data_IF_799479227758
#
_entry.id   IF_799479227758
#
_cell.length_a   1.000
_cell.length_b   1.000
_cell.length_c   1.000
_cell.angle_alpha   90.00
_cell.angle_beta   90.00
_cell.angle_gamma   90.00
#
_symmetry.space_group_name_H-M   'P 1'
#
loop_
_entity.id
_entity.type
_entity.pdbx_description
1 polymer ?
#
# COMPACT_ATOMS: atom_id res chain seq x y z
N UNK A 1 15.86 -18.43 -7.57
CA UNK A 1 17.04 -18.12 -6.74
C UNK A 1 17.22 -16.36 -7.65
N UNK A 2 16.37 -15.39 -7.16
CA UNK A 2 17.07 -14.31 -7.80
C UNK A 2 16.72 -12.91 -6.79
N UNK A 3 18.58 -12.71 -6.56
CA UNK A 3 19.11 -11.81 -5.74
C UNK A 3 17.98 -10.35 -5.45
N UNK A 4 17.69 -9.78 -4.90
CA UNK A 4 16.82 -8.65 -4.47
C UNK A 4 17.57 -7.80 -3.64
N UNK A 5 18.80 -6.61 -4.04
CA UNK A 5 19.40 -6.32 -3.31
C UNK A 5 17.96 -5.20 -2.60
N UNK A 6 18.67 -4.88 -0.92
CA UNK A 6 18.34 -3.95 -0.69
C UNK A 6 19.20 -2.18 -0.64
N UNK A 7 18.54 -1.81 -1.37
CA UNK A 7 19.24 -0.35 -1.50
C UNK A 7 18.32 0.66 -0.26
N UNK A 8 19.22 0.65 0.58
CA UNK A 8 18.97 1.86 1.57
C UNK A 8 19.02 3.30 1.17
N UNK A 9 18.37 3.89 0.98
CA UNK A 9 18.63 5.12 0.33
C UNK A 9 18.26 6.06 1.18
N UNK A 10 18.58 7.05 1.46
CA UNK A 10 17.88 8.28 2.60
C UNK A 10 17.44 8.30 3.71
N UNK A 11 18.41 8.13 4.85
CA UNK A 11 18.55 8.51 5.84
C UNK A 11 19.23 10.25 6.24
N UNK A 12 18.12 11.12 5.43
CA UNK A 12 18.80 12.62 5.92
C UNK A 12 18.25 12.96 7.30
N UNK A 13 18.99 13.26 8.29
CA UNK A 13 19.16 13.85 9.61
C UNK A 13 18.94 15.49 8.67
N UNK A 14 17.64 15.48 9.25
CA UNK A 14 17.43 17.11 9.70
C UNK A 14 18.02 17.82 10.30
N UNK A 15 18.88 18.74 10.13
CA UNK A 15 19.79 19.91 11.07
C UNK A 15 18.82 20.70 11.53
N UNK A 16 18.76 20.43 12.61
CA UNK A 16 17.79 21.78 13.61
C UNK A 16 18.68 22.86 13.43
N UNK A 17 18.16 23.70 12.27
CA UNK A 17 19.03 25.02 12.17
C UNK A 17 18.16 25.99 13.22
N UNK A 18 17.87 26.11 14.55
CA UNK A 18 17.58 26.71 15.30
C UNK A 18 18.10 28.54 15.70
N UNK A 19 17.94 28.76 14.43
CA UNK A 19 17.68 30.56 14.21
C UNK A 19 17.46 31.45 15.49
N UNK A 20 18.55 31.82 16.64
CA UNK A 20 17.76 32.25 17.82
C UNK A 20 17.83 33.38 17.24
N UNK A 21 16.42 34.42 17.01
CA UNK A 21 16.64 35.92 16.49
C UNK A 21 17.28 36.63 17.88
N UNK A 22 17.64 37.47 17.33
CA UNK A 22 18.56 38.88 18.37
C UNK A 22 17.82 39.35 19.35
N UNK A 23 17.88 39.56 20.60
CA UNK A 23 16.90 40.11 21.42
C UNK A 23 16.69 41.67 20.95
N UNK A 24 15.69 42.10 20.89
CA UNK A 24 15.14 43.40 20.13
C UNK A 24 15.54 44.54 21.28
N UNK A 25 16.95 45.08 21.29
CA UNK A 25 17.49 46.14 21.87
C UNK A 25 16.05 46.97 21.81
N UNK A 26 15.67 47.09 23.39
CA UNK A 26 14.94 49.03 23.78
C UNK A 26 15.86 49.78 24.11
N UNK A 27 16.34 50.72 22.92
CA UNK A 27 17.03 51.54 23.56
C UNK A 27 15.68 52.87 23.16
N UNK A 28 15.16 52.84 24.29
CA UNK A 28 14.46 54.56 24.59
C UNK A 28 15.43 55.42 24.41
N UNK A 29 16.05 55.93 23.27
CA UNK A 29 16.68 57.59 23.68
C UNK A 29 15.29 58.49 23.09
N UNK A 30 15.06 59.11 23.83
CA UNK A 30 14.37 60.64 23.53
C UNK A 30 15.04 61.26 22.74
N UNK A 31 14.66 62.09 21.44
CA UNK A 31 15.41 63.02 20.74
C UNK A 31 15.48 64.27 21.90
N UNK A 32 16.98 64.69 22.41
CA UNK A 32 17.60 66.20 22.78
C UNK A 32 17.17 67.42 21.79
N UNK A 33 16.00 67.67 22.10
CA UNK A 33 15.92 69.18 21.42
C UNK A 33 17.29 70.36 22.28
N UNK A 34 17.81 70.81 21.03
CA UNK A 34 18.58 71.87 21.29
C UNK A 34 18.04 72.99 22.39
N UNK A 35 19.06 74.16 22.56
CA UNK A 35 18.18 74.99 23.34
C UNK A 35 17.89 76.59 22.69
N UNK A 36 17.05 76.82 23.31
CA UNK A 36 16.14 78.50 22.76
C UNK A 36 17.29 78.89 22.67
N UNK A 37 17.83 79.57 21.85
CA UNK A 37 19.11 80.84 21.89
C UNK A 37 18.40 82.16 22.05
N UNK A 38 17.85 82.82 23.41
CA UNK A 38 16.67 84.26 22.99
C UNK A 38 18.66 85.29 22.42
N UNK A 39 17.88 86.06 21.76
CA UNK A 39 18.71 87.22 21.47
C UNK A 39 18.69 88.46 22.07
N UNK A 40 19.66 88.52 23.61
CA UNK A 40 19.18 89.88 24.30
C UNK A 40 19.37 91.42 23.44
N UNK A 41 18.82 92.05 22.77
CA UNK A 41 18.68 93.64 22.29
C UNK A 41 19.28 94.35 23.14
N UNK A 42 19.89 94.99 23.43
CA UNK A 42 20.17 96.06 23.98
C UNK A 42 20.33 97.30 23.28
N UNK A 43 19.49 98.35 23.64
CA UNK A 43 19.54 99.76 23.42
C UNK A 43 20.20 100.56 22.31
N UNK A 44 19.27 101.42 21.71
CA UNK A 44 19.74 102.93 21.30
C UNK A 44 18.55 104.09 20.91
N UNK A 45 18.73 105.39 21.59
CA UNK A 45 17.80 106.36 20.96
C UNK A 45 18.91 106.87 19.77
N UNK A 46 18.14 107.30 18.47
CA UNK A 46 18.62 108.20 17.97
C UNK A 46 17.59 108.88 17.45
N UNK A 47 17.10 110.56 17.54
CA UNK A 47 16.14 111.48 16.90
C UNK A 47 16.36 111.50 15.78
N UNK A 48 15.17 112.38 15.06
CA UNK A 48 15.17 112.93 14.25
C UNK A 48 15.53 113.03 12.26
N UNK A 49 14.63 112.97 11.65
CA UNK A 49 14.95 113.95 10.57
C UNK A 49 15.09 113.07 8.98
N UNK A 50 13.51 112.79 8.32
CA UNK A 50 14.18 112.89 6.71
C UNK A 50 12.98 112.12 6.15
N UNK A 51 11.74 113.44 6.23
CA UNK A 51 10.13 112.86 6.43
C UNK A 51 10.54 112.60 4.37
N UNK A 52 10.95 112.34 3.01
CA UNK A 52 10.91 112.63 2.32
C UNK A 52 11.24 111.35 1.66
N UNK A 53 12.34 110.57 1.78
CA UNK A 53 12.90 109.64 1.31
C UNK A 53 12.89 108.02 1.53
N UNK A 54 11.76 107.94 2.43
CA UNK A 54 11.09 106.78 3.26
C UNK A 54 10.18 106.03 1.99
N UNK A 55 9.36 107.16 1.36
CA UNK A 55 8.40 106.30 0.21
C UNK A 55 8.65 105.68 -0.55
N UNK A 56 10.05 105.58 -1.17
CA UNK A 56 10.25 105.15 -2.11
C UNK A 56 11.05 103.43 -1.77
N UNK A 57 11.37 103.57 -0.67
CA UNK A 57 11.87 102.30 -0.20
C UNK A 57 10.66 101.51 1.05
N UNK A 58 9.42 101.99 1.12
CA UNK A 58 8.75 101.53 1.55
C UNK A 58 7.55 100.50 0.08
N UNK A 59 7.62 101.30 -0.77
CA UNK A 59 7.29 100.67 -2.21
C UNK A 59 8.12 99.34 -2.83
N UNK A 60 9.63 99.60 -2.68
CA UNK A 60 10.11 98.29 -3.11
C UNK A 60 9.83 97.37 -1.98
N UNK A 61 9.93 97.65 -0.77
CA UNK A 61 9.47 96.72 0.46
C UNK A 61 7.97 96.11 0.09
N UNK A 62 7.15 96.43 -0.15
CA UNK A 62 6.27 96.17 -0.58
C UNK A 62 5.70 95.57 -1.37
N UNK A 63 6.44 96.15 -2.50
CA UNK A 63 6.80 94.93 -3.93
C UNK A 63 7.21 93.49 -3.92
N UNK A 64 8.65 93.72 -2.78
CA UNK A 64 9.27 92.46 -2.24
C UNK A 64 8.59 91.41 -1.57
N UNK A 65 7.64 92.05 -0.99
CA UNK A 65 6.68 91.03 -0.23
C UNK A 65 5.38 90.43 -0.77
N UNK A 66 4.79 91.38 -1.30
CA UNK A 66 4.03 90.52 -2.56
C UNK A 66 4.55 89.77 -2.88
N UNK A 67 5.66 90.03 -4.01
CA UNK A 67 6.08 88.68 -4.94
C UNK A 67 6.93 87.26 -3.75
N UNK A 68 6.98 87.77 -2.42
CA UNK A 68 7.05 86.78 -1.54
C UNK A 68 6.26 85.88 -1.49
N UNK A 69 5.19 86.93 -1.24
CA UNK A 69 3.57 86.16 -0.90
C UNK A 69 2.96 85.46 -2.15
N UNK A 70 3.25 85.75 -3.20
CA UNK A 70 2.44 84.96 -4.73
C UNK A 70 3.74 83.47 -4.60
N UNK A 71 5.10 83.83 -4.35
CA UNK A 71 6.00 82.61 -4.33
C UNK A 71 5.32 81.54 -3.33
N UNK A 72 4.94 81.90 -2.30
CA UNK A 72 4.88 81.32 -1.22
C UNK A 72 3.44 80.29 -1.32
N UNK A 73 2.51 81.09 -1.80
CA UNK A 73 1.01 81.19 -2.37
C UNK A 73 1.11 79.62 -3.58
N UNK A 74 2.21 79.78 -4.31
CA UNK A 74 2.68 78.88 -5.44
C UNK A 74 2.65 77.60 -5.34
N UNK A 75 4.09 77.94 -4.28
CA UNK A 75 4.55 76.47 -3.61
C UNK A 75 3.74 75.95 -3.09
N UNK A 76 2.96 76.44 -1.97
CA UNK A 76 1.65 75.75 -1.02
C UNK A 76 0.79 75.61 -1.68
N UNK A 77 0.32 75.87 -2.80
CA UNK A 77 -0.19 74.86 -4.20
C UNK A 77 0.23 73.68 -4.47
N UNK A 78 1.49 73.84 -4.74
CA UNK A 78 2.28 72.82 -5.85
C UNK A 78 2.60 72.05 -4.39
N UNK A 79 2.34 71.92 -3.10
CA UNK A 79 3.00 71.23 -2.12
C UNK A 79 1.28 70.39 -1.70
N UNK A 80 0.46 71.34 -1.73
CA UNK A 80 -1.01 70.61 -1.61
C UNK A 80 -1.55 70.09 -2.77
N UNK A 81 -0.86 69.90 -4.47
CA UNK A 81 -1.17 69.32 -5.46
C UNK A 81 -0.17 67.81 -5.38
N UNK A 82 1.09 67.91 -4.55
CA UNK A 82 1.88 67.00 -4.63
C UNK A 82 1.15 65.73 -2.97
N UNK A 83 0.78 66.17 -2.11
CA UNK A 83 0.34 65.71 -1.00
C UNK A 83 -1.06 65.49 -1.43
N UNK A 84 -1.65 65.63 -2.32
CA UNK A 84 -3.06 64.73 -2.96
C UNK A 84 -2.91 63.91 -3.88
N UNK A 85 -1.73 63.74 -4.49
CA UNK A 85 -0.97 62.87 -5.46
C UNK A 85 -0.64 61.69 -4.66
N UNK A 86 0.27 62.24 -3.44
CA UNK A 86 1.02 60.89 -2.48
C UNK A 86 -0.40 60.40 -1.69
N UNK A 87 -1.13 61.17 -1.30
CA UNK A 87 -2.72 60.23 -0.83
C UNK A 87 -3.36 59.42 -1.80
N UNK A 88 -3.54 59.97 -2.69
CA UNK A 88 -4.44 59.14 -4.03
C UNK A 88 -3.10 57.76 -4.40
N UNK A 89 -1.40 58.04 -4.39
CA UNK A 89 -1.10 57.19 -4.59
C UNK A 89 -1.08 55.50 -3.54
N UNK A 90 -1.07 56.60 -1.86
CA UNK A 90 -1.30 55.57 -0.80
C UNK A 90 -2.45 54.89 -0.70
N UNK A 91 -4.08 55.44 -1.05
CA UNK A 91 -4.84 54.74 -0.80
C UNK A 91 -5.45 53.96 -2.18
N UNK A 92 -4.43 54.34 -3.33
CA UNK A 92 -4.66 53.04 -4.29
C UNK A 92 -3.68 51.63 -4.17
N UNK A 93 -2.07 52.03 -3.29
CA UNK A 93 -2.08 50.84 -3.07
C UNK A 93 -2.32 50.18 -1.75
N UNK A 94 -3.01 51.03 -0.92
CA UNK A 94 -3.18 50.39 0.07
C UNK A 94 -4.90 49.34 -0.53
N UNK A 95 -5.45 49.80 -1.37
CA UNK A 95 -7.03 49.41 -1.82
C UNK A 95 -5.89 47.93 -2.73
N UNK A 96 -4.90 48.09 -3.14
CA UNK A 96 -4.37 46.50 -3.61
C UNK A 96 -3.38 45.31 -2.57
N UNK A 97 -2.83 46.16 -1.92
CA UNK A 97 -2.54 45.58 -0.60
C UNK A 97 -3.87 44.58 0.22
N UNK A 98 -4.95 45.45 0.13
CA UNK A 98 -6.15 44.56 0.96
C UNK A 98 -6.94 43.63 -0.50
N UNK A 99 -6.82 43.89 -1.63
CA UNK A 99 -7.14 42.81 -2.73
C UNK A 99 -6.02 41.64 -2.92
N UNK A 100 -5.03 42.11 -2.70
CA UNK A 100 -3.82 40.75 -2.76
C UNK A 100 -3.78 40.07 -1.42
N UNK A 101 -4.29 40.65 -0.39
CA UNK A 101 -4.69 39.95 0.89
C UNK A 101 -5.89 39.10 0.79
N UNK A 102 -7.33 39.59 -0.01
CA UNK A 102 -8.19 38.70 -0.02
C UNK A 102 -7.92 37.30 -0.69
N UNK A 103 -6.98 37.51 -1.84
CA UNK A 103 -6.53 36.43 -3.12
C UNK A 103 -6.20 35.45 -2.29
N UNK A 104 -4.97 36.06 -1.54
CA UNK A 104 -3.82 35.45 -0.74
C UNK A 104 -5.19 34.18 0.41
N UNK A 105 -5.56 34.58 1.05
CA UNK A 105 -6.61 34.22 1.85
C UNK A 105 -7.44 32.80 0.97
N UNK A 106 -8.20 33.37 0.19
CA UNK A 106 -8.96 32.29 -0.95
C UNK A 106 -8.24 31.34 -1.09
N UNK A 107 -6.82 31.59 -1.71
CA UNK A 107 -5.78 30.57 -2.30
C UNK A 107 -5.40 29.33 -1.26
N UNK A 108 -4.95 30.05 0.19
CA UNK A 108 -5.15 29.43 1.56
C UNK A 108 -6.41 28.57 1.52
N UNK A 109 -7.27 28.99 1.62
CA UNK A 109 -8.80 28.16 1.76
C UNK A 109 -8.57 27.22 0.84
N UNK A 110 -7.91 27.64 -0.82
CA UNK A 110 -8.79 26.51 -1.20
C UNK A 110 -7.44 25.48 -1.76
N UNK A 111 -6.15 25.66 -0.91
CA UNK A 111 -4.92 24.64 -0.53
C UNK A 111 -5.36 23.72 0.17
N UNK A 112 -6.05 24.58 1.44
CA UNK A 112 -6.32 23.55 2.57
C UNK A 112 -7.91 22.45 1.55
N UNK A 113 -8.80 22.77 1.52
CA UNK A 113 -9.45 22.04 1.13
C UNK A 113 -8.88 21.03 0.06
N UNK A 114 -8.14 20.92 -1.25
CA UNK A 114 -7.48 20.01 -1.81
C UNK A 114 -6.75 18.97 -0.84
N UNK A 115 -5.78 19.42 0.11
CA UNK A 115 -5.30 18.64 0.86
C UNK A 115 -6.32 18.05 1.62
N UNK A 116 -7.26 18.66 2.09
CA UNK A 116 -8.44 17.40 2.66
C UNK A 116 -9.04 16.76 2.14
N UNK A 117 -8.98 16.71 0.55
CA UNK A 117 -9.58 15.64 -0.16
C UNK A 117 -8.60 14.62 -0.76
N UNK A 118 -7.21 14.82 -1.01
CA UNK A 118 -6.08 14.14 -0.96
C UNK A 118 -6.12 13.49 0.37
N UNK A 119 -6.01 13.83 1.17
CA UNK A 119 -6.26 12.98 2.63
C UNK A 119 -7.20 11.89 2.79
N UNK A 120 -8.21 12.23 2.14
CA UNK A 120 -10.02 11.55 1.72
C UNK A 120 -9.21 10.15 1.02
N UNK A 121 -8.97 10.62 -0.12
CA UNK A 121 -8.33 9.34 -1.12
C UNK A 121 -7.05 8.90 -0.71
N UNK A 122 -6.18 9.28 -0.17
CA UNK A 122 -5.20 8.03 0.43
C UNK A 122 -5.65 7.31 1.52
N UNK A 123 -6.75 7.53 2.18
CA UNK A 123 -7.32 7.12 3.47
C UNK A 123 -8.15 5.73 2.62
N UNK A 124 -9.25 5.78 1.26
CA UNK A 124 -9.39 5.28 0.41
C UNK A 124 -8.61 4.01 -0.14
N UNK A 125 -7.49 4.60 -0.77
CA UNK A 125 -6.01 3.87 -1.16
C UNK A 125 -5.88 3.11 -0.35
N UNK A 126 -5.74 3.19 0.75
CA UNK A 126 -5.06 2.12 2.01
C UNK A 126 -6.20 1.08 2.42
N UNK A 127 -7.37 1.42 2.25
CA UNK A 127 -8.22 0.62 2.54
C UNK A 127 -8.51 -0.41 1.55
N UNK A 128 -8.52 0.16 0.38
CA UNK A 128 -8.36 -0.80 -0.72
C UNK A 128 -7.44 -2.01 -0.75
N UNK A 129 -6.24 -0.93 -0.52
CA UNK A 129 -4.94 -1.81 -0.51
C UNK A 129 -5.02 -2.92 0.77
N UNK A 130 -5.47 -2.84 1.81
CA UNK A 130 -5.88 -4.00 2.56
C UNK A 130 -6.52 -4.51 2.30
N UNK A 131 -7.84 -4.24 1.50
CA UNK A 131 -8.45 -5.07 1.44
C UNK A 131 -7.98 -6.06 -0.10
N UNK A 132 -7.38 -5.85 -0.73
CA UNK A 132 -6.37 -6.65 -1.63
C UNK A 132 -5.73 -8.03 -1.46
N UNK A 133 -4.92 -7.20 -0.26
CA UNK A 133 -3.82 -8.08 0.68
C UNK A 133 -4.81 -9.06 1.51
N UNK A 134 -5.78 -8.74 1.97
CA UNK A 134 -6.76 -10.04 2.60
C UNK A 134 -7.24 -11.02 1.63
N UNK A 135 -7.46 -10.08 0.05
CA UNK A 135 -8.18 -11.08 -0.58
C UNK A 135 -7.16 -11.93 -1.14
N UNK A 136 -5.49 -11.97 -1.25
CA UNK A 136 -4.87 -12.68 -2.02
C UNK A 136 -4.28 -13.54 -0.91
N UNK A 137 -4.20 -13.61 0.42
CA UNK A 137 -4.29 -14.49 1.44
C UNK A 137 -5.11 -15.27 1.56
N UNK A 138 -6.34 -15.07 1.30
CA UNK A 138 -7.70 -16.02 1.11
C UNK A 138 -7.41 -17.00 -0.34
N UNK A 139 -6.88 -16.13 -1.23
CA UNK A 139 -6.30 -17.22 -2.61
C UNK A 139 -5.52 -18.26 -2.00
N UNK A 140 -4.71 -17.70 -1.59
CA UNK A 140 -3.55 -18.65 -1.39
C UNK A 140 -3.71 -19.57 -0.31
N UNK A 141 -4.75 -19.39 0.64
CA UNK A 141 -5.70 -20.28 1.73
C UNK A 141 -6.36 -21.52 0.89
N UNK A 142 -7.21 -20.83 -0.15
CA UNK A 142 -7.82 -21.66 -0.91
C UNK A 142 -7.27 -22.75 -1.74
N UNK A 143 -6.32 -22.30 -2.28
CA UNK A 143 -4.94 -22.84 -3.50
C UNK A 143 -4.68 -24.16 -2.69
N UNK A 144 -4.20 -23.93 -1.32
CA UNK A 144 -3.14 -24.57 -0.17
C UNK A 144 -4.21 -25.72 0.23
N UNK A 145 -5.33 -25.15 0.19
CA UNK A 145 -6.62 -26.42 0.66
C UNK A 145 -6.88 -26.97 -0.49
N UNK A 146 -6.78 -26.49 -1.86
CA UNK A 146 -7.13 -27.08 -3.17
C UNK A 146 -5.71 -28.06 -2.79
N UNK A 147 -4.65 -27.69 -3.20
CA UNK A 147 -3.85 -28.90 -2.91
C UNK A 147 -3.92 -29.82 -1.96
N UNK A 148 -3.76 -30.03 -1.29
CA UNK A 148 -4.24 -30.78 -0.05
C UNK A 148 -5.55 -31.72 0.05
N UNK A 149 -6.72 -31.18 -0.74
CA UNK A 149 -7.49 -31.92 -1.21
C UNK A 149 -7.14 -32.43 -2.04
N UNK A 150 -6.27 -32.66 -3.34
CA UNK A 150 -5.96 -33.63 -4.53
C UNK A 150 -4.54 -34.31 -4.32
N UNK A 151 -4.12 -34.10 -2.75
CA UNK A 151 -3.30 -35.22 -2.36
C UNK A 151 -3.87 -36.37 -1.73
N UNK A 152 -5.24 -35.73 -0.95
CA UNK A 152 -5.97 -36.86 -0.16
C UNK A 152 -6.72 -37.26 -1.25
N UNK A 153 -7.30 -36.74 -2.17
CA UNK A 153 -7.81 -37.67 -3.38
C UNK A 153 -6.95 -39.04 -3.98
N UNK A 154 -5.26 -38.03 -3.97
CA UNK A 154 -4.80 -39.05 -4.72
C UNK A 154 -4.45 -40.29 -3.65
N UNK A 155 -5.31 -40.32 -2.65
CA UNK A 155 -5.11 -41.78 -1.73
C UNK A 155 -6.00 -42.24 -2.05
N UNK A 156 -6.14 -43.84 -1.57
CA UNK A 156 -7.48 -44.67 -1.69
C UNK A 156 -7.30 -45.01 0.19
N UNK A 157 -8.05 -44.35 0.89
CA UNK A 157 -7.88 -44.74 2.13
C UNK A 157 -9.14 -46.17 2.55
N UNK A 158 -8.81 -46.83 3.22
CA UNK A 158 -9.25 -48.11 4.05
C UNK A 158 -9.21 -48.45 5.19
N UNK A 159 -10.17 -49.69 5.43
CA UNK A 159 -10.16 -50.22 6.94
C UNK A 159 -10.37 -51.62 6.51
N UNK A 160 -9.52 -52.86 7.49
CA UNK A 160 -9.53 -54.18 6.98
C UNK A 160 -10.86 -54.61 8.00
N UNK A 161 -11.69 -54.98 7.32
CA UNK A 161 -13.13 -55.35 8.44
C UNK A 161 -12.82 -56.62 9.36
N UNK A 162 -11.17 -57.69 9.33
CA UNK A 162 -11.56 -58.34 10.04
C UNK A 162 -10.59 -57.93 11.67
N UNK A 163 -9.73 -56.87 11.64
CA UNK A 163 -8.97 -56.43 12.46
C UNK A 163 -9.45 -54.58 12.41
N UNK A 164 -10.21 -54.13 11.77
CA UNK A 164 -9.78 -52.36 11.93
C UNK A 164 -8.59 -51.97 11.37
N UNK A 165 -7.37 -52.85 10.98
CA UNK A 165 -6.80 -52.06 10.57
C UNK A 165 -6.89 -50.77 9.03
N UNK A 166 -6.39 -49.41 9.58
CA UNK A 166 -5.97 -48.96 8.57
C UNK A 166 -5.33 -48.44 7.20
N UNK A 167 -4.96 -48.09 6.59
CA UNK A 167 -4.04 -47.60 5.78
C UNK A 167 -4.29 -46.39 4.34
N UNK A 168 -3.59 -46.28 3.63
CA UNK A 168 -4.07 -45.35 2.22
C UNK A 168 -2.77 -45.80 1.28
N UNK A 169 -3.32 -45.93 -0.08
CA UNK A 169 -2.82 -46.39 -1.24
C UNK A 169 -2.63 -45.66 -2.19
N UNK A 170 -1.33 -45.20 -2.64
CA UNK A 170 -1.28 -44.25 -3.74
C UNK A 170 -2.25 -44.70 -5.24
N UNK A 171 -3.06 -43.62 -5.57
CA UNK A 171 -3.51 -43.90 -6.97
C UNK A 171 -2.96 -44.49 -8.73
N UNK A 172 -1.58 -44.09 -7.95
CA UNK A 172 -0.25 -44.69 -8.83
C UNK A 172 -0.69 -46.34 -8.66
N UNK A 173 -0.16 -46.39 -7.78
CA UNK A 173 0.20 -48.21 -7.08
C UNK A 173 -1.45 -48.46 -7.61
N UNK A 174 -2.64 -48.08 -7.59
CA UNK A 174 -4.05 -48.53 -7.40
C UNK A 174 -4.09 -48.82 -9.43
N UNK A 175 -3.05 -47.63 -10.17
CA UNK A 175 -3.39 -47.56 -11.38
C UNK A 175 -2.80 -48.57 -11.86
N UNK A 176 -1.27 -49.17 -11.32
CA UNK A 176 -0.55 -50.46 -11.82
C UNK A 176 -1.67 -51.74 -12.12
N UNK A 177 -2.80 -52.17 -12.20
CA UNK A 177 -3.86 -52.77 -12.05
C UNK A 177 -5.46 -52.14 -12.64
N UNK A 178 -5.49 -51.38 -13.72
CA UNK A 178 -7.03 -50.78 -14.08
C UNK A 178 -7.97 -51.73 -14.23
N UNK A 179 -7.98 -53.28 -14.29
CA UNK A 179 -8.62 -53.93 -14.19
C UNK A 179 -9.58 -54.33 -12.75
N UNK A 180 -8.30 -53.98 -12.20
CA UNK A 180 -8.74 -54.54 -10.28
C UNK A 180 -9.89 -53.80 -10.01
N UNK A 181 -10.78 -54.44 -8.76
CA UNK A 181 -11.77 -54.06 -8.39
C UNK A 181 -11.39 -52.74 -7.54
N UNK A 182 -10.26 -52.59 -7.05
CA UNK A 182 -9.56 -52.01 -6.04
C UNK A 182 -9.27 -50.69 -6.61
N UNK A 183 -8.82 -50.46 -8.09
CA UNK A 183 -8.90 -49.40 -9.21
C UNK A 183 -10.42 -48.92 -9.36
N UNK A 184 -11.62 -49.51 -9.84
CA UNK A 184 -12.70 -49.40 -10.21
C UNK A 184 -13.75 -49.36 -8.80
N UNK A 185 -12.92 -49.54 -7.71
CA UNK A 185 -13.59 -48.54 -6.26
C UNK A 185 -13.09 -46.88 -6.02
N UNK A 186 -12.11 -47.03 -6.12
CA UNK A 186 -11.10 -45.72 -6.09
C UNK A 186 -11.38 -44.96 -7.06
N UNK A 187 -11.96 -44.86 -8.42
CA UNK A 187 -12.29 -44.38 -9.65
C UNK A 187 -13.83 -44.02 -9.40
N UNK A 188 -14.71 -44.45 -8.37
CA UNK A 188 -16.28 -44.63 -8.20
C UNK A 188 -16.93 -45.34 -8.80
N UNK A 189 -16.40 -46.12 -9.43
CA UNK A 189 -16.93 -46.72 -10.64
C UNK A 189 -18.01 -48.25 -10.57
N UNK A 190 -17.87 -48.29 -8.99
CA UNK A 190 -17.86 -49.68 -8.12
C UNK A 190 -18.49 -49.29 -6.79
N UNK A 191 -19.78 -49.38 -6.34
CA UNK A 191 -20.06 -48.53 -4.81
C UNK A 191 -19.57 -49.65 -3.56
N UNK A 192 -18.88 -49.19 -3.05
CA UNK A 192 -18.44 -50.01 -1.66
C UNK A 192 -18.79 -49.65 -0.39
N UNK A 193 -18.94 -50.66 0.62
CA UNK A 193 -19.10 -49.96 1.93
C UNK A 193 -18.03 -48.99 2.61
N UNK A 194 -18.87 -48.15 2.83
CA UNK A 194 -17.58 -47.12 3.89
C UNK A 194 -17.71 -47.12 5.26
N UNK A 195 -17.00 -46.56 6.27
CA UNK A 195 -17.17 -46.62 7.71
C UNK A 195 -17.47 -45.15 7.72
N UNK A 196 -17.67 -44.69 9.21
CA UNK A 196 -18.29 -42.97 9.38
C UNK A 196 -17.00 -41.98 8.79
N UNK A 197 -15.92 -42.53 8.40
CA UNK A 197 -15.14 -41.52 8.38
C UNK A 197 -14.58 -41.39 6.76
N UNK A 198 -15.85 -42.20 5.42
CA UNK A 198 -15.99 -42.57 4.43
C UNK A 198 -14.71 -43.45 3.99
N UNK A 199 -13.81 -43.96 4.92
CA UNK A 199 -13.07 -44.99 4.51
C UNK A 199 -13.49 -46.22 3.91
N UNK A 200 -12.67 -46.77 2.81
CA UNK A 200 -13.25 -48.16 1.99
C UNK A 200 -12.92 -49.36 3.32
N UNK A 201 -14.22 -50.31 3.43
CA UNK A 201 -14.21 -52.00 4.25
C UNK A 201 -13.93 -52.57 3.32
N UNK A 202 -12.79 -52.80 3.92
CA UNK A 202 -11.81 -53.79 2.84
C UNK A 202 -11.84 -55.24 3.40
N UNK A 203 -12.59 -56.21 3.12
CA UNK A 203 -13.14 -57.35 3.50
C UNK A 203 -11.96 -58.40 3.00
N UNK A 204 -10.48 -58.28 3.03
CA UNK A 204 -9.75 -58.87 2.71
C UNK A 204 -8.67 -59.22 4.34
N UNK A 205 -8.13 -60.61 4.54
CA UNK A 205 -7.34 -61.01 5.41
C UNK A 205 -6.16 -60.23 5.95
N UNK A 206 -5.90 -59.64 6.76
CA UNK A 206 -4.89 -59.29 7.14
C UNK A 206 -3.52 -59.59 6.98
N UNK A 207 -2.96 -60.32 7.04
CA UNK A 207 -1.97 -60.88 6.98
C UNK A 207 -1.43 -61.62 5.32
N UNK A 208 -2.23 -61.45 4.24
CA UNK A 208 -2.43 -61.15 2.95
C UNK A 208 -2.70 -60.22 1.97
N UNK A 209 -3.24 -59.09 2.70
CA UNK A 209 -3.31 -57.74 2.32
C UNK A 209 -1.89 -57.02 2.13
N UNK A 210 -1.06 -57.48 2.62
CA UNK A 210 0.48 -57.28 2.97
C UNK A 210 0.85 -57.35 1.51
N UNK A 211 0.61 -58.70 0.69
CA UNK A 211 1.02 -59.32 0.02
C UNK A 211 0.29 -58.98 -1.60
N UNK A 212 -0.71 -58.58 -1.33
CA UNK A 212 -1.85 -58.08 -2.37
C UNK A 212 -1.00 -56.32 -2.39
N UNK A 213 -0.69 -55.26 -1.46
CA UNK A 213 -0.06 -54.42 -1.79
C UNK A 213 1.01 -54.51 -2.02
N UNK A 214 2.15 -55.31 -1.74
CA UNK A 214 3.66 -55.22 -2.16
C UNK A 214 2.97 -55.77 -4.12
N UNK A 215 2.12 -56.67 -4.27
CA UNK A 215 2.39 -56.83 -5.79
C UNK A 215 1.55 -55.51 -6.50
N UNK A 216 0.66 -54.69 -6.09
CA UNK A 216 0.65 -53.62 -6.90
C UNK A 216 1.55 -52.68 -7.13
N UNK A 217 2.56 -52.69 -5.65
CA UNK A 217 3.32 -51.87 -5.96
C UNK A 217 4.79 -51.60 -6.89
N UNK A 218 5.03 -53.71 -6.59
CA UNK A 218 5.94 -53.86 -6.87
C UNK A 218 6.09 -54.62 -8.31
N UNK A 219 4.93 -55.24 -8.62
CA UNK A 219 4.41 -56.10 -9.27
C UNK A 219 5.19 -57.58 -9.19
N UNK A 220 5.82 -57.43 -8.20
CA UNK A 220 6.45 -59.08 -7.59
C UNK A 220 4.93 -60.05 -7.09
N UNK A 221 5.42 -61.33 -7.51
CA UNK A 221 4.39 -62.31 -6.79
C UNK A 221 5.18 -63.69 -6.28
N UNK A 222 4.67 -63.41 -5.16
CA UNK A 222 5.25 -64.45 -3.96
C UNK A 222 5.69 -65.62 -4.28
N UNK A 223 6.69 -66.14 -3.60
CA UNK A 223 7.57 -67.74 -3.62
C UNK A 223 6.82 -68.80 -3.45
N UNK A 224 5.98 -68.56 -2.20
CA UNK A 224 5.42 -69.13 -1.26
C UNK A 224 3.84 -69.77 -2.03
N UNK A 225 3.51 -70.91 -2.30
CA UNK A 225 2.31 -70.97 -3.03
C UNK A 225 1.16 -70.89 -1.56
N UNK A 226 -0.08 -70.00 -2.02
CA UNK A 226 -1.02 -69.53 -1.29
C UNK A 226 -2.10 -69.51 -1.61
N UNK A 227 -3.01 -70.36 -0.97
CA UNK A 227 -4.52 -70.34 -2.14
C UNK A 227 -5.06 -69.55 -1.36
N UNK A 228 -5.27 -69.11 -0.34
CA UNK A 228 -5.93 -68.24 -0.02
C UNK A 228 -5.57 -66.73 -0.22
N UNK A 229 -4.71 -66.57 -0.64
CA UNK A 229 -4.07 -65.28 -1.18
C UNK A 229 -4.64 -65.19 -3.07
N UNK A 230 -4.34 -66.44 -3.64
CA UNK A 230 -5.16 -66.60 -4.78
C UNK A 230 -6.53 -66.68 -4.58
N UNK A 231 -7.09 -67.44 -3.88
CA UNK A 231 -8.48 -66.34 -3.84
C UNK A 231 -9.21 -65.42 -3.68
N UNK A 232 -8.00 -64.85 -2.67
CA UNK A 232 -8.22 -63.27 -2.85
C UNK A 232 -7.89 -62.41 -4.06
N UNK A 233 -6.68 -62.43 -4.67
CA UNK A 233 -6.53 -62.24 -5.94
C UNK A 233 -7.69 -62.35 -7.16
N UNK A 234 -8.15 -63.68 -6.80
CA UNK A 234 -9.28 -63.66 -7.90
C UNK A 234 -10.45 -62.78 -7.62
N UNK A 235 -10.47 -62.92 -6.66
CA UNK A 235 -12.14 -61.84 -5.86
C UNK A 235 -11.62 -60.48 -5.89
N UNK A 236 -10.35 -59.91 -6.18
CA UNK A 236 -10.03 -58.63 -6.71
C UNK A 236 -9.84 -58.36 -8.06
N UNK A 237 -9.93 -59.19 -8.58
CA UNK A 237 -9.25 -59.52 -10.15
C UNK A 237 -7.72 -58.78 -10.61
N UNK A 238 -7.04 -59.49 -9.66
CA UNK A 238 -5.79 -58.92 -9.83
C UNK A 238 -5.46 -60.06 -10.40
N UNK A 239 -5.53 -60.06 -12.15
CA UNK A 239 -5.61 -61.26 -13.07
C UNK A 239 -3.34 -61.48 -13.19
N UNK A 240 -2.78 -60.36 -13.08
CA UNK A 240 -1.27 -60.80 -13.13
C UNK A 240 -1.04 -61.35 -11.55
N UNK A 241 -0.87 -61.37 -10.77
CA UNK A 241 -1.04 -61.92 -9.32
C UNK A 241 -1.97 -62.88 -9.67
N UNK A 242 -2.93 -63.71 -9.49
CA UNK A 242 -3.68 -65.03 -10.19
C UNK A 242 -2.71 -65.99 -10.59
N UNK A 243 -2.68 -65.40 -12.34
CA UNK A 243 -1.11 -66.32 -13.09
C UNK A 243 -0.02 -66.69 -12.37
N UNK A 244 0.13 -65.10 -11.71
CA UNK A 244 1.78 -66.00 -10.96
C UNK A 244 1.71 -66.82 -10.24
N UNK A 245 0.39 -66.52 -9.18
CA UNK A 245 0.08 -67.97 -8.24
C UNK A 245 -0.35 -69.22 -8.27
N UNK A 246 -1.29 -69.23 -9.55
CA UNK A 246 -1.38 -70.84 -10.40
C UNK A 246 -0.48 -71.29 -10.82
N UNK A 247 0.76 -70.46 -11.44
CA UNK A 247 2.22 -71.31 -11.77
C UNK A 247 2.79 -71.85 -10.33
N UNK A 248 2.58 -71.47 -9.18
CA UNK A 248 3.25 -72.42 -8.08
C UNK A 248 2.67 -73.37 -7.96
N UNK A 249 1.29 -73.78 -8.53
CA UNK A 249 0.40 -74.96 -8.32
C UNK A 249 0.66 -76.01 -9.13
N UNK A 250 2.14 -76.87 -9.65
CA UNK A 250 2.14 -77.64 -9.98
C UNK A 250 1.10 -78.91 -10.27
N UNK A 251 0.64 -79.40 -11.69
CA UNK A 251 -0.92 -80.30 -11.68
C UNK A 251 -1.92 -79.58 -12.23
N UNK A 252 -2.57 -77.88 -12.15
CA UNK A 252 -3.03 -77.54 -12.79
C UNK A 252 -2.88 -77.67 -14.37
N UNK A 253 -2.70 -78.03 -15.13
CA UNK A 253 -2.75 -77.94 -16.10
C UNK A 253 -3.65 -77.13 -16.93
N UNK A 254 -3.67 -75.42 -17.46
CA UNK A 254 -4.44 -74.81 -17.84
C UNK A 254 -4.57 -75.49 -19.45
N UNK A 255 -5.76 -76.08 -19.58
CA UNK A 255 -6.30 -76.56 -20.99
C UNK A 255 -6.44 -75.33 -21.64
N UNK A 256 -5.61 -74.57 -22.89
CA UNK A 256 -5.53 -73.59 -23.36
C UNK A 256 -6.82 -74.20 -24.18
N UNK A 257 -8.01 -73.93 -24.11
CA UNK A 257 -9.28 -73.77 -24.33
C UNK A 257 -8.93 -73.79 -26.36
N UNK A 258 -8.73 -75.02 -26.78
CA UNK A 258 -8.28 -74.81 -28.44
C UNK A 258 -9.69 -73.95 -29.42
N UNK A 259 -10.52 -74.06 -28.76
CA UNK A 259 -11.57 -72.88 -29.83
C UNK A 259 -11.39 -71.95 -29.65
N UNK A 260 -10.62 -71.08 -28.37
CA UNK A 260 -10.37 -69.63 -28.70
C UNK A 260 -10.31 -69.03 -29.99
N UNK A 261 -11.36 -68.60 -30.80
CA UNK A 261 -10.79 -67.63 -32.30
C UNK A 261 -10.13 -66.62 -31.96
N UNK A 262 -8.98 -66.49 -32.88
CA UNK A 262 -8.31 -65.51 -32.91
C UNK A 262 -9.05 -64.29 -33.18
N UNK A 263 -8.70 -63.00 -32.35
CA UNK A 263 -8.89 -61.77 -32.61
C UNK A 263 -8.11 -61.25 -33.77
#
# INVERSE_FOLDING_TARGET
>A
MVSSAKLSWFGQRKVECSRALPPASSSSDPPSFPPLVQPTITQNKIKECACVSEKVEWEAIDQARTKLITKLECEREKLAADLGSARAQQSAAQAAAEESRARSVDLEAHVAQLCAALEVEMRGCRAKAAQIRRLETSLDDARDAGARREEERARFHYVLAPNGQTGSISRTVLASAPDSLLYKMYCGDWEYPRDENGRAIITCHPDRWASVLEHLTTGTVPTEPDSRLLDQARYWYLGRLVRGLEALYPGVVVLNDPDAEPI
#
